data_IF_170499721885
#
_entry.id   IF_170499721885
#
_cell.length_a   1.000
_cell.length_b   1.000
_cell.length_c   1.000
_cell.angle_alpha   90.00
_cell.angle_beta   90.00
_cell.angle_gamma   90.00
#
_symmetry.space_group_name_H-M   'P 1'
#
loop_
_entity.id
_entity.type
_entity.pdbx_description
1 polymer ?
#
# COMPACT_ATOMS: atom_id res chain seq x y z
N UNK A 1 -25.08 52.34 32.41
CA UNK A 1 -23.63 51.96 32.94
C UNK A 1 -23.31 51.17 31.33
N UNK A 2 -22.30 51.51 31.42
CA UNK A 2 -21.11 50.59 30.31
C UNK A 2 -19.92 49.87 31.15
N UNK A 3 -19.76 48.95 30.23
CA UNK A 3 -18.60 47.92 30.48
C UNK A 3 -18.06 47.27 29.40
N UNK A 4 -17.32 47.78 28.39
CA UNK A 4 -16.99 47.02 27.73
C UNK A 4 -15.29 46.26 28.48
N UNK A 5 -15.61 45.05 27.68
CA UNK A 5 -14.34 44.35 28.12
C UNK A 5 -13.53 43.77 27.14
N UNK A 6 -12.56 44.45 26.67
CA UNK A 6 -11.38 44.24 26.32
C UNK A 6 -11.27 42.34 25.63
N UNK A 7 -11.02 42.15 24.25
CA UNK A 7 -9.57 42.25 23.73
C UNK A 7 -8.89 40.69 23.95
N UNK A 8 -9.02 39.49 22.78
CA UNK A 8 -8.00 38.82 22.24
C UNK A 8 -7.76 38.70 21.42
N UNK A 9 -6.11 39.08 20.61
CA UNK A 9 -5.76 39.49 19.71
C UNK A 9 -5.24 38.39 19.15
N UNK A 10 -5.97 38.49 17.74
CA UNK A 10 -5.90 37.43 16.81
C UNK A 10 -3.98 37.15 16.61
N UNK A 11 -3.53 35.81 16.90
CA UNK A 11 -2.17 35.75 16.71
C UNK A 11 -1.89 35.39 14.77
N UNK A 12 -1.87 36.27 13.98
CA UNK A 12 -1.10 36.44 12.97
C UNK A 12 0.64 35.98 12.55
N UNK A 13 0.33 35.12 12.08
CA UNK A 13 1.88 34.65 12.12
C UNK A 13 2.92 35.42 10.85
N UNK A 14 3.86 35.84 11.31
CA UNK A 14 5.08 36.65 11.08
C UNK A 14 5.24 36.43 9.95
N UNK A 15 5.12 36.30 8.22
CA UNK A 15 5.46 36.67 7.16
C UNK A 15 6.59 37.67 7.18
N UNK A 16 7.56 36.83 7.37
CA UNK A 16 8.86 38.04 6.51
C UNK A 16 9.20 38.79 5.28
N UNK A 17 8.25 40.07 5.07
CA UNK A 17 8.67 40.41 3.96
C UNK A 17 10.04 41.00 4.12
N UNK A 18 10.26 40.72 3.26
CA UNK A 18 11.87 41.71 2.60
C UNK A 18 11.55 42.61 1.84
N UNK A 19 10.58 43.76 1.77
CA UNK A 19 10.57 44.74 1.63
C UNK A 19 11.38 45.91 2.03
N UNK A 20 12.80 46.31 1.27
CA UNK A 20 13.74 46.96 1.80
C UNK A 20 15.32 46.53 0.42
N UNK A 21 15.39 48.02 0.55
CA UNK A 21 16.40 47.74 -0.32
C UNK A 21 17.60 46.93 -0.06
N UNK A 22 17.97 46.36 1.43
CA UNK A 22 18.34 45.33 1.77
C UNK A 22 18.10 44.20 1.41
N UNK A 23 16.66 44.06 1.19
CA UNK A 23 16.32 42.58 0.60
C UNK A 23 16.93 42.61 -0.59
N UNK A 24 16.73 43.76 -1.72
CA UNK A 24 16.64 43.67 -3.01
C UNK A 24 18.30 43.48 -2.96
N UNK A 25 19.34 44.02 -2.68
CA UNK A 25 20.66 43.78 -2.55
C UNK A 25 21.27 42.24 -2.08
N UNK A 26 20.41 41.60 -1.06
CA UNK A 26 20.71 40.24 -0.17
C UNK A 26 19.95 39.67 -2.07
N UNK A 27 18.66 39.50 -2.35
CA UNK A 27 18.83 38.89 -3.66
C UNK A 27 19.08 38.87 -4.62
N UNK A 28 19.41 40.27 -4.97
CA UNK A 28 20.94 40.49 -6.24
C UNK A 28 22.09 39.69 -5.48
N UNK A 29 22.66 39.28 -4.71
CA UNK A 29 24.10 39.04 -4.24
C UNK A 29 23.55 37.55 -4.08
N UNK A 30 22.32 37.03 -3.64
CA UNK A 30 22.60 35.46 -4.00
C UNK A 30 21.69 34.98 -5.10
N UNK A 31 21.37 35.73 -6.29
CA UNK A 31 21.54 35.37 -7.61
C UNK A 31 22.61 35.95 -8.36
N UNK A 32 23.98 36.64 -8.09
CA UNK A 32 25.13 36.51 -8.78
C UNK A 32 25.86 35.68 -8.22
N UNK A 33 25.83 35.02 -7.00
CA UNK A 33 26.36 33.84 -6.49
C UNK A 33 26.12 32.77 -7.08
N UNK A 34 24.53 33.01 -7.41
CA UNK A 34 24.28 31.20 -8.06
C UNK A 34 24.69 31.62 -9.82
N UNK A 35 25.04 32.70 -10.46
CA UNK A 35 25.72 32.92 -11.83
C UNK A 35 27.04 32.33 -11.53
N UNK A 36 27.60 32.81 -10.74
CA UNK A 36 29.26 32.48 -10.61
C UNK A 36 29.58 30.64 -10.06
N UNK A 37 28.36 30.10 -9.72
CA UNK A 37 28.14 28.80 -9.50
C UNK A 37 28.50 28.05 -10.53
N UNK A 38 27.52 28.61 -11.75
CA UNK A 38 27.36 27.73 -12.63
C UNK A 38 28.46 27.92 -14.02
N UNK A 39 28.76 29.46 -14.08
CA UNK A 39 30.13 29.51 -15.09
C UNK A 39 31.08 29.08 -14.13
N UNK A 40 31.42 28.18 -13.14
CA UNK A 40 32.30 27.21 -12.59
C UNK A 40 31.99 25.55 -13.14
N UNK A 41 30.69 25.57 -13.61
CA UNK A 41 31.02 24.01 -13.58
C UNK A 41 31.17 23.94 -15.28
N UNK A 42 31.88 24.75 -16.28
CA UNK A 42 32.54 24.48 -17.44
C UNK A 42 33.73 23.50 -17.52
N UNK A 43 33.52 22.46 -16.96
CA UNK A 43 34.73 21.27 -17.40
C UNK A 43 34.51 20.78 -18.42
N UNK A 44 35.83 20.75 -19.35
CA UNK A 44 36.67 20.17 -20.35
C UNK A 44 36.12 19.04 -20.47
N UNK A 45 35.83 18.51 -21.64
CA UNK A 45 35.52 17.57 -22.55
C UNK A 45 37.06 16.55 -22.32
N UNK A 46 37.17 15.65 -22.13
CA UNK A 46 38.14 14.90 -22.28
C UNK A 46 37.81 14.14 -23.47
N UNK A 47 38.71 14.00 -24.38
CA UNK A 47 38.72 12.79 -25.32
C UNK A 47 38.50 11.64 -24.92
N UNK A 48 37.89 10.92 -25.94
CA UNK A 48 37.58 8.74 -25.37
C UNK A 48 39.06 8.33 -25.64
N UNK A 49 40.19 7.97 -24.55
CA UNK A 49 40.63 6.70 -24.44
C UNK A 49 40.29 5.80 -24.94
N UNK A 50 40.58 5.25 -26.40
CA UNK A 50 40.19 3.68 -26.73
C UNK A 50 40.82 2.88 -25.81
N UNK A 51 40.37 2.48 -24.90
CA UNK A 51 40.25 1.30 -24.76
C UNK A 51 40.82 -0.22 -25.25
N UNK A 52 41.91 -1.20 -25.03
CA UNK A 52 42.16 -2.53 -26.17
C UNK A 52 40.96 -2.89 -26.01
N UNK A 53 40.83 -3.76 -26.37
CA UNK A 53 39.99 -4.73 -27.08
C UNK A 53 40.28 -5.80 -25.99
N UNK A 54 38.90 -6.33 -24.96
CA UNK A 54 38.89 -8.20 -24.29
C UNK A 54 38.73 -9.23 -25.33
N UNK A 55 39.93 -9.37 -24.71
CA UNK A 55 40.87 -11.17 -25.63
C UNK A 55 39.46 -12.10 -25.51
N UNK A 56 38.85 -12.79 -26.25
CA UNK A 56 37.74 -13.37 -26.84
C UNK A 56 37.96 -14.64 -25.70
N UNK A 57 37.54 -15.37 -24.72
CA UNK A 57 37.64 -16.50 -24.08
C UNK A 57 36.90 -17.84 -25.03
N UNK A 58 37.25 -18.26 -25.39
CA UNK A 58 36.27 -19.31 -26.45
C UNK A 58 35.68 -20.38 -24.78
N UNK A 59 34.08 -19.79 -25.81
CA UNK A 59 33.12 -20.73 -24.86
C UNK A 59 32.95 -21.82 -25.38
N UNK A 60 33.01 -22.48 -24.31
CA UNK A 60 32.74 -24.18 -24.37
C UNK A 60 31.11 -24.39 -24.79
N UNK A 61 30.93 -25.18 -25.70
CA UNK A 61 30.06 -25.76 -26.15
C UNK A 61 28.93 -26.22 -25.20
N UNK A 62 27.59 -26.00 -25.13
CA UNK A 62 26.30 -27.02 -24.60
C UNK A 62 26.18 -28.34 -25.12
N UNK A 63 26.96 -29.06 -24.32
CA UNK A 63 26.30 -30.72 -24.23
C UNK A 63 24.95 -30.98 -24.35
N UNK A 64 24.83 -31.37 -25.83
CA UNK A 64 23.46 -31.77 -25.99
C UNK A 64 23.18 -33.26 -25.05
N UNK A 65 22.12 -32.59 -24.26
CA UNK A 65 21.65 -33.30 -23.39
C UNK A 65 20.03 -34.45 -23.85
N UNK A 66 19.76 -35.27 -24.04
CA UNK A 66 18.87 -36.06 -24.81
C UNK A 66 17.42 -36.15 -24.28
N UNK A 67 17.02 -35.25 -24.82
CA UNK A 67 15.65 -35.44 -24.71
C UNK A 67 14.47 -36.76 -24.37
N UNK A 68 13.95 -36.89 -22.96
CA UNK A 68 13.16 -38.05 -22.43
C UNK A 68 12.03 -38.49 -23.59
N UNK A 69 12.43 -39.37 -24.26
CA UNK A 69 11.20 -39.69 -25.62
C UNK A 69 10.23 -40.43 -24.66
N UNK A 70 8.42 -40.03 -24.85
CA UNK A 70 7.84 -40.58 -24.02
C UNK A 70 7.48 -41.97 -24.29
N UNK A 71 8.02 -42.89 -23.13
CA UNK A 71 7.16 -44.16 -23.21
C UNK A 71 5.66 -44.51 -23.29
N UNK A 72 5.09 -44.28 -24.13
CA UNK A 72 3.51 -45.09 -24.32
C UNK A 72 3.28 -46.36 -23.25
N UNK A 73 3.24 -46.45 -22.05
CA UNK A 73 2.89 -47.57 -21.35
C UNK A 73 1.81 -47.87 -21.74
N UNK A 74 1.23 -48.37 -21.98
CA UNK A 74 -0.42 -49.06 -22.34
C UNK A 74 -1.39 -49.31 -20.74
N UNK A 75 -1.67 -47.93 -20.29
CA UNK A 75 -2.37 -48.13 -18.82
C UNK A 75 -3.55 -49.48 -19.09
N UNK A 76 -3.34 -49.95 -18.09
CA UNK A 76 -4.13 -51.16 -18.40
C UNK A 76 -5.79 -50.80 -17.50
N UNK A 77 -6.81 -50.70 -18.08
CA UNK A 77 -8.30 -50.77 -18.04
C UNK A 77 -8.48 -51.28 -16.74
N UNK A 78 -9.00 -50.57 -15.70
CA UNK A 78 -9.78 -51.35 -14.53
C UNK A 78 -11.07 -51.72 -15.01
N UNK A 79 -11.20 -53.29 -14.61
CA UNK A 79 -12.34 -54.01 -14.66
C UNK A 79 -13.31 -53.22 -14.08
N UNK A 80 -14.53 -53.26 -14.70
CA UNK A 80 -15.68 -53.31 -13.79
C UNK A 80 -15.67 -53.55 -12.22
N UNK A 81 -15.81 -52.70 -10.89
CA UNK A 81 -15.78 -53.50 -10.40
C UNK A 81 -17.37 -53.34 -9.59
N UNK A 82 -18.15 -54.25 -9.82
CA UNK A 82 -19.33 -54.44 -8.82
C UNK A 82 -19.70 -53.35 -7.69
N UNK A 83 -20.18 -52.63 -7.65
CA UNK A 83 -20.37 -51.13 -7.00
C UNK A 83 -21.94 -51.99 -5.63
N UNK A 84 -21.53 -52.34 -4.90
CA UNK A 84 -22.66 -52.95 -4.18
C UNK A 84 -23.86 -52.12 -3.98
N UNK A 85 -25.08 -52.11 -4.71
CA UNK A 85 -26.13 -51.48 -3.99
C UNK A 85 -26.61 -50.73 -3.00
N UNK A 86 -26.50 -48.79 -2.74
CA UNK A 86 -26.44 -48.56 -1.40
C UNK A 86 -27.67 -48.63 -0.96
N UNK A 87 -28.06 -49.22 0.29
CA UNK A 87 -29.60 -49.13 0.80
C UNK A 87 -29.75 -47.92 0.99
N UNK A 88 -30.86 -47.63 0.86
CA UNK A 88 -31.54 -46.66 1.40
C UNK A 88 -31.96 -45.61 2.30
N UNK A 89 -31.03 -44.82 2.35
CA UNK A 89 -30.86 -44.18 4.16
C UNK A 89 -32.46 -43.72 4.36
N UNK A 90 -32.99 -43.93 5.42
CA UNK A 90 -34.44 -42.72 5.71
C UNK A 90 -34.35 -41.25 5.50
N UNK A 91 -35.08 -40.90 4.62
CA UNK A 91 -35.22 -39.57 4.90
C UNK A 91 -35.57 -38.94 5.96
N UNK A 92 -34.80 -38.10 6.33
CA UNK A 92 -34.79 -36.93 7.41
C UNK A 92 -36.59 -36.22 6.99
N UNK A 93 -37.22 -36.06 8.04
CA UNK A 93 -38.49 -35.34 8.19
C UNK A 93 -37.99 -33.85 8.20
N UNK A 94 -38.27 -32.72 7.10
CA UNK A 94 -37.80 -31.57 6.38
C UNK A 94 -38.49 -30.85 8.19
N UNK A 95 -37.10 -30.91 8.98
CA UNK A 95 -37.68 -29.87 10.06
C UNK A 95 -38.26 -28.00 9.55
N UNK A 96 -39.28 -27.65 10.06
CA UNK A 96 -39.71 -26.78 9.86
C UNK A 96 -39.25 -25.39 9.44
N UNK A 97 -39.30 -24.58 8.22
CA UNK A 97 -38.71 -23.25 8.36
C UNK A 97 -38.78 -22.59 9.08
N UNK A 98 -37.68 -21.93 10.28
CA UNK A 98 -38.46 -20.81 10.83
C UNK A 98 -39.33 -19.95 10.47
N UNK A 99 -40.28 -19.61 10.98
CA UNK A 99 -40.83 -18.15 10.59
C UNK A 99 -39.92 -17.38 10.67
N UNK A 100 -40.39 -15.92 9.73
CA UNK A 100 -38.93 -14.98 9.86
C UNK A 100 -39.28 -14.43 10.75
N UNK A 101 -38.37 -14.15 11.59
CA UNK A 101 -38.81 -13.23 13.00
C UNK A 101 -38.90 -11.92 12.76
N UNK A 102 -39.99 -11.15 13.08
CA UNK A 102 -39.97 -9.83 12.43
C UNK A 102 -39.38 -8.93 13.81
N UNK A 103 -37.89 -9.42 14.13
CA UNK A 103 -36.76 -9.30 14.31
C UNK A 103 -36.36 -7.83 14.17
N UNK A 104 -36.30 -6.99 15.14
CA UNK A 104 -35.72 -5.56 15.00
C UNK A 104 -34.56 -5.43 14.04
N UNK A 105 -33.95 -4.98 12.81
CA UNK A 105 -33.11 -4.59 12.06
C UNK A 105 -31.79 -4.47 13.13
N UNK A 106 -30.55 -5.70 12.86
CA UNK A 106 -29.64 -5.70 13.85
C UNK A 106 -29.30 -4.18 14.04
N UNK A 107 -29.26 -3.87 15.49
CA UNK A 107 -28.82 -2.84 15.94
C UNK A 107 -27.35 -2.04 15.20
N UNK A 108 -27.38 -1.38 14.46
CA UNK A 108 -26.58 -0.62 13.59
C UNK A 108 -25.13 -0.77 14.56
N UNK A 109 -24.39 -0.94 13.72
CA UNK A 109 -22.97 -0.81 14.81
C UNK A 109 -22.77 -0.36 15.58
N UNK A 110 -22.17 -0.56 16.96
CA UNK A 110 -22.04 0.71 18.09
C UNK A 110 -20.41 1.58 17.38
N UNK A 111 -21.04 2.80 16.76
CA UNK A 111 -20.25 3.62 16.18
C UNK A 111 -19.27 4.06 17.29
N UNK A 112 -18.45 2.99 17.88
CA UNK A 112 -16.73 4.53 18.61
C UNK A 112 -16.45 5.54 18.12
N UNK A 113 -16.55 6.52 18.08
CA UNK A 113 -15.92 7.96 18.21
C UNK A 113 -14.94 7.89 18.97
N UNK A 114 -13.15 7.36 18.49
CA UNK A 114 -12.79 7.67 19.28
C UNK A 114 -11.10 8.63 18.55
N UNK A 115 -11.53 10.13 19.17
CA UNK A 115 -11.18 11.44 18.58
C UNK A 115 -11.99 12.53 18.68
N UNK A 116 -11.08 13.55 18.36
CA UNK A 116 -12.12 14.64 18.00
C UNK A 116 -12.36 14.75 16.55
N UNK A 117 -13.60 13.96 16.29
CA UNK A 117 -14.43 14.27 15.21
C UNK A 117 -14.37 15.24 14.44
N UNK A 118 -14.02 16.33 14.37
CA UNK A 118 -13.77 17.46 14.22
C UNK A 118 -12.92 18.74 13.38
N UNK A 119 -13.13 19.42 11.83
CA UNK A 119 -11.74 20.19 11.86
C UNK A 119 -11.72 21.24 12.81
N UNK A 120 -10.91 22.16 12.04
CA UNK A 120 -10.58 22.77 13.19
C UNK A 120 -11.98 24.21 13.40
N UNK A 121 -12.41 23.92 12.55
CA UNK A 121 -13.90 25.35 12.19
C UNK A 121 -15.15 24.52 12.57
N UNK A 122 -14.84 23.20 13.40
CA UNK A 122 -16.20 22.30 14.08
C UNK A 122 -16.99 21.36 13.57
N UNK A 123 -16.76 20.91 12.10
CA UNK A 123 -17.40 20.42 11.37
C UNK A 123 -17.17 18.33 11.68
N UNK A 124 -17.75 17.89 11.75
CA UNK A 124 -17.78 16.02 11.85
C UNK A 124 -17.18 15.81 10.27
N UNK A 125 -15.80 15.15 11.18
CA UNK A 125 -15.23 14.54 10.01
C UNK A 125 -14.89 12.87 10.38
N UNK A 126 -14.87 11.96 9.26
CA UNK A 126 -15.12 10.82 8.78
C UNK A 126 -13.55 9.90 8.65
N UNK A 127 -12.84 9.56 8.88
CA UNK A 127 -11.82 8.46 7.96
C UNK A 127 -12.06 7.36 7.65
N UNK A 128 -11.81 7.50 6.09
CA UNK A 128 -12.20 6.04 5.81
C UNK A 128 -10.69 5.24 5.80
N UNK A 129 -10.65 3.73 5.98
CA UNK A 129 -9.48 3.19 5.74
C UNK A 129 -9.99 1.91 5.47
N UNK A 130 -8.84 1.01 4.61
CA UNK A 130 -8.81 -0.06 4.39
C UNK A 130 -7.62 -1.29 4.71
N UNK A 131 -7.64 -2.23 5.26
CA UNK A 131 -7.21 -3.00 5.08
C UNK A 131 -7.11 -3.89 3.79
N UNK A 132 -5.62 -4.01 3.41
CA UNK A 132 -5.55 -4.86 1.63
C UNK A 132 -5.01 -5.90 2.23
N UNK A 133 -6.01 -6.90 1.16
CA UNK A 133 -5.73 -8.46 1.33
C UNK A 133 -6.37 -9.26 0.09
N UNK A 134 -6.49 -9.81 -0.34
CA UNK A 134 -7.15 -10.80 -1.52
C UNK A 134 -7.43 -10.42 -2.91
N UNK A 135 -8.02 -10.01 -3.65
CA UNK A 135 -8.43 -9.55 -4.68
C UNK A 135 -8.19 -8.75 -5.35
N UNK A 136 -7.28 -7.90 -6.11
CA UNK A 136 -7.15 -6.23 -6.80
C UNK A 136 -8.11 -6.47 -7.61
N UNK A 137 -8.87 -7.21 -8.21
CA UNK A 137 -9.90 -6.41 -8.99
C UNK A 137 -10.96 -5.74 -8.14
N UNK A 138 -11.06 -6.29 -6.62
CA UNK A 138 -12.05 -5.86 -5.63
C UNK A 138 -11.89 -3.80 -4.98
N UNK A 139 -10.00 -4.28 -5.17
CA UNK A 139 -9.37 -3.10 -4.84
C UNK A 139 -9.50 -1.76 -5.82
N UNK A 140 -9.71 -2.38 -7.37
CA UNK A 140 -10.06 -1.00 -8.73
C UNK A 140 -11.50 -0.93 -8.35
N UNK A 141 -12.11 -1.40 -8.09
CA UNK A 141 -13.51 -1.34 -7.93
C UNK A 141 -13.81 0.18 -6.87
N UNK A 142 -12.79 0.16 -6.00
CA UNK A 142 -13.27 0.86 -4.45
C UNK A 142 -12.21 1.64 -5.10
N UNK A 143 -11.38 2.11 -5.65
CA UNK A 143 -10.28 3.20 -6.06
C UNK A 143 -11.35 3.68 -6.95
N UNK A 144 -11.90 3.44 -8.26
CA UNK A 144 -12.94 4.17 -8.99
C UNK A 144 -13.77 4.65 -8.38
N UNK A 145 -14.62 4.24 -7.22
CA UNK A 145 -16.06 4.91 -6.58
C UNK A 145 -15.18 6.08 -5.82
N UNK A 146 -13.79 6.13 -4.83
CA UNK A 146 -13.14 7.13 -4.24
C UNK A 146 -12.68 8.15 -5.22
N UNK A 147 -11.87 8.13 -6.49
CA UNK A 147 -12.00 8.38 -7.46
C UNK A 147 -13.15 9.65 -7.76
N UNK A 148 -14.23 8.99 -8.25
CA UNK A 148 -15.97 9.13 -7.99
C UNK A 148 -16.50 10.73 -7.38
N UNK A 149 -15.95 10.20 -6.10
CA UNK A 149 -16.47 11.25 -4.91
C UNK A 149 -14.62 12.45 -4.34
N UNK A 150 -14.24 12.26 -5.04
CA UNK A 150 -12.78 12.54 -4.72
C UNK A 150 -12.36 12.54 -3.27
N UNK A 151 -12.70 11.49 -3.00
CA UNK A 151 -12.35 10.99 -1.88
C UNK A 151 -10.49 10.62 -1.87
N UNK A 152 -9.64 10.72 -0.70
CA UNK A 152 -8.63 10.08 -0.61
C UNK A 152 -8.79 9.58 0.70
N UNK A 153 -7.84 8.68 1.19
CA UNK A 153 -8.16 7.71 1.96
C UNK A 153 -6.71 7.02 2.58
N UNK A 154 -6.56 6.65 4.27
CA UNK A 154 -5.57 5.49 3.78
C UNK A 154 -6.05 3.85 3.82
N UNK A 155 -4.72 3.29 3.12
CA UNK A 155 -4.87 1.89 2.80
C UNK A 155 -3.52 1.20 3.99
N UNK A 156 -4.00 -0.01 4.70
CA UNK A 156 -3.13 -0.66 5.14
C UNK A 156 -2.77 -1.96 4.53
N UNK A 157 -1.06 -1.99 4.06
CA UNK A 157 -0.73 -2.63 3.46
C UNK A 157 -0.36 -4.19 3.71
N UNK A 158 -0.81 -5.38 3.44
CA UNK A 158 -0.35 -6.72 3.47
C UNK A 158 0.99 -6.78 3.02
N UNK A 159 2.00 -7.03 3.39
CA UNK A 159 3.67 -7.22 2.88
C UNK A 159 3.26 -8.25 2.03
N UNK A 160 2.99 -9.53 2.10
CA UNK A 160 2.42 -10.89 1.09
C UNK A 160 1.92 -10.10 -0.23
N UNK A 161 0.89 -9.09 0.39
CA UNK A 161 -0.28 -9.22 -0.70
C UNK A 161 0.56 -7.73 -2.02
N UNK A 162 1.55 -6.95 -1.22
CA UNK A 162 2.27 -5.99 -1.98
C UNK A 162 3.71 -6.49 -2.77
N UNK A 163 4.05 -8.23 -2.19
CA UNK A 163 4.74 -8.84 -2.92
C UNK A 163 3.82 -9.75 -4.53
N UNK A 164 2.92 -10.00 -3.97
CA UNK A 164 1.98 -10.31 -5.25
C UNK A 164 1.55 -9.79 -6.07
N UNK A 165 1.35 -8.80 -5.63
CA UNK A 165 0.18 -7.12 -6.56
C UNK A 165 1.25 -6.01 -6.50
N UNK A 166 2.39 -5.79 -7.55
CA UNK A 166 2.52 -4.57 -6.80
C UNK A 166 2.65 -3.54 -8.02
N UNK A 167 2.00 -3.63 -9.38
CA UNK A 167 1.07 -2.46 -10.01
C UNK A 167 -0.20 -2.17 -9.60
N UNK A 168 -0.75 -3.07 -8.69
CA UNK A 168 -2.12 -2.79 -7.50
C UNK A 168 -1.65 -1.84 -6.60
N UNK A 169 -0.79 -2.65 -6.07
CA UNK A 169 -0.09 -1.65 -4.59
C UNK A 169 0.40 0.34 -5.54
N UNK A 170 1.33 0.13 -6.41
CA UNK A 170 1.40 1.34 -7.01
C UNK A 170 0.43 2.57 -7.28
N UNK A 171 -0.74 1.40 -7.61
CA UNK A 171 -2.17 1.91 -8.60
C UNK A 171 -2.60 3.18 -6.67
N UNK A 172 -2.64 2.60 -5.93
CA UNK A 172 -2.99 3.25 -4.74
C UNK A 172 -2.12 4.39 -4.70
N UNK A 173 -0.97 4.51 -4.62
CA UNK A 173 -0.29 5.52 -4.37
C UNK A 173 -0.33 6.47 -5.80
N UNK A 174 -0.59 6.10 -6.56
CA UNK A 174 -0.91 6.61 -8.02
C UNK A 174 -2.55 7.63 -7.67
N UNK A 175 -2.90 7.18 -7.38
CA UNK A 175 -4.58 7.33 -7.11
C UNK A 175 -4.06 8.79 -5.85
N UNK A 176 -3.06 9.27 -5.18
CA UNK A 176 -3.03 9.63 -4.13
C UNK A 176 -3.49 9.41 -2.84
N UNK A 177 -3.65 8.13 -2.59
CA UNK A 177 -4.03 7.58 -1.29
C UNK A 177 -2.80 7.21 -0.33
N UNK A 178 -2.89 7.10 1.30
CA UNK A 178 -1.96 7.24 2.04
C UNK A 178 -1.40 5.62 2.25
N UNK A 179 -0.18 5.34 2.51
CA UNK A 179 -0.23 3.71 3.40
C UNK A 179 0.14 3.66 4.80
N UNK A 180 -0.56 2.39 4.82
CA UNK A 180 -0.15 1.91 6.49
C UNK A 180 0.49 0.35 6.48
N UNK A 181 0.95 0.10 7.12
CA UNK A 181 1.64 -1.06 7.48
C UNK A 181 0.12 -2.30 8.28
N UNK A 182 0.16 -3.06 7.67
CA UNK A 182 -0.55 -4.28 8.05
C UNK A 182 -0.14 -5.66 8.16
N UNK A 183 0.90 -5.91 8.50
CA UNK A 183 1.95 -6.85 8.85
C UNK A 183 2.34 -7.52 7.19
N UNK A 184 2.76 -7.98 7.96
CA UNK A 184 3.94 -9.36 6.75
C UNK A 184 2.84 -10.91 6.06
N UNK A 185 2.80 -11.48 7.14
CA UNK A 185 1.79 -12.38 6.59
C UNK A 185 0.27 -12.61 7.66
N UNK A 186 -0.42 -11.22 7.66
CA UNK A 186 -1.43 -11.14 8.79
C UNK A 186 -1.60 -12.31 9.95
N UNK A 187 -0.60 -12.68 10.45
CA UNK A 187 -0.46 -13.86 11.72
C UNK A 187 -1.29 -13.14 13.02
N UNK A 188 -2.03 -14.11 13.55
CA UNK A 188 -2.25 -12.97 15.18
C UNK A 188 -0.94 -12.45 15.94
N UNK A 189 -1.02 -11.29 16.43
CA UNK A 189 0.32 -10.71 17.01
C UNK A 189 -0.05 -11.11 18.85
N UNK A 190 -0.83 -11.46 19.13
CA UNK A 190 -0.75 -12.04 20.38
C UNK A 190 -0.21 -13.50 20.63
N UNK A 191 0.51 -14.22 19.66
CA UNK A 191 0.90 -15.52 19.33
C UNK A 191 2.39 -15.00 19.46
N UNK A 192 3.18 -13.94 18.87
CA UNK A 192 3.88 -13.76 18.02
C UNK A 192 4.96 -13.16 19.39
N UNK A 193 6.07 -13.37 19.45
CA UNK A 193 7.18 -12.77 19.55
C UNK A 193 7.24 -11.21 19.28
N UNK A 194 7.30 -10.30 20.41
CA UNK A 194 8.26 -9.13 20.14
C UNK A 194 8.90 -8.72 18.97
N UNK A 195 10.18 -9.70 18.65
CA UNK A 195 10.78 -10.14 17.46
C UNK A 195 10.27 -10.31 16.73
N UNK A 196 9.49 -11.21 16.32
CA UNK A 196 8.55 -11.86 15.39
C UNK A 196 7.67 -10.32 14.65
N UNK A 197 6.87 -10.06 15.66
CA UNK A 197 6.27 -8.94 15.66
C UNK A 197 7.12 -7.91 14.88
N UNK A 198 8.16 -7.36 15.11
CA UNK A 198 9.41 -6.63 14.23
C UNK A 198 9.52 -6.88 13.12
N UNK A 199 9.81 -7.85 12.72
CA UNK A 199 9.84 -8.31 11.51
C UNK A 199 9.03 -8.38 10.55
N UNK A 200 7.97 -9.03 10.98
CA UNK A 200 6.39 -8.59 10.20
C UNK A 200 6.04 -6.99 9.68
N UNK A 201 6.76 -6.57 11.14
CA UNK A 201 6.48 -4.64 10.21
C UNK A 201 7.69 -4.05 9.34
N UNK A 202 8.83 -4.50 9.62
CA UNK A 202 10.08 -4.26 9.04
C UNK A 202 9.94 -4.86 7.71
N UNK A 203 10.04 -5.79 7.69
CA UNK A 203 9.55 -7.10 6.12
C UNK A 203 8.38 -6.28 5.22
N UNK A 204 7.55 -5.88 5.62
CA UNK A 204 6.48 -4.82 4.87
C UNK A 204 6.83 -3.56 4.81
N UNK A 205 7.29 -2.82 5.30
CA UNK A 205 7.89 -1.53 4.86
C UNK A 205 9.07 -1.90 4.10
N UNK A 206 9.73 -2.73 4.05
CA UNK A 206 10.77 -2.72 2.98
C UNK A 206 9.85 -3.37 1.41
N UNK A 207 9.21 -3.81 1.41
CA UNK A 207 8.44 -4.61 -0.04
C UNK A 207 7.78 -3.35 -0.04
N UNK A 208 6.76 -2.55 0.29
CA UNK A 208 6.13 -1.09 -0.02
C UNK A 208 7.03 -0.31 -0.52
N UNK A 209 8.19 -0.25 0.35
CA UNK A 209 8.73 1.17 -0.08
C UNK A 209 9.52 0.59 -1.26
N UNK A 210 9.83 -0.35 -1.52
CA UNK A 210 10.48 -1.21 -2.68
C UNK A 210 10.05 -1.01 -3.87
N UNK A 211 8.66 -1.65 -3.77
CA UNK A 211 7.33 -1.33 -4.98
C UNK A 211 6.53 0.24 -4.98
N UNK A 212 6.86 0.73 -4.32
CA UNK A 212 5.71 2.13 -4.31
C UNK A 212 6.66 3.42 -4.32
N UNK A 213 8.03 3.35 -3.40
CA UNK A 213 8.78 4.25 -3.23
C UNK A 213 7.62 5.39 -1.64
N UNK A 214 6.69 4.61 -1.53
CA UNK A 214 6.24 5.44 -0.25
C UNK A 214 6.58 4.42 0.64
N UNK A 215 6.34 5.40 2.40
CA UNK A 215 6.57 4.64 3.62
C UNK A 215 5.24 4.17 4.06
N UNK A 216 5.09 3.39 4.56
CA UNK A 216 3.82 2.88 5.63
C UNK A 216 4.12 3.81 6.95
N UNK A 217 5.36 4.09 7.29
CA UNK A 217 5.25 5.01 9.00
C UNK A 217 4.54 6.37 8.93
N UNK A 218 3.73 6.70 10.18
CA UNK A 218 3.94 5.87 11.34
C UNK A 218 2.39 5.38 11.47
N UNK A 219 1.91 5.00 10.46
CA UNK A 219 0.73 4.07 11.07
C UNK A 219 0.81 2.52 10.29
N UNK A 220 0.39 1.53 11.69
CA UNK A 220 0.26 0.04 11.48
C UNK A 220 -1.27 0.10 12.26
N UNK A 221 -1.59 -0.98 11.31
CA UNK A 221 -2.98 -2.07 12.31
C UNK A 221 -2.37 -3.25 12.10
N UNK A 222 -2.86 -3.76 13.84
CA UNK A 222 -2.66 -5.30 13.98
C UNK A 222 -3.62 -5.89 13.45
N UNK A 223 -3.47 -7.47 12.75
CA UNK A 223 -3.74 -8.35 12.29
C UNK A 223 -5.15 -8.50 13.33
#
# INVERSE_FOLDING_TARGET
MSKQNRNKQRVRGSEIRYQGTAGRVLLLLSLLLLVVIVAACGGQAAEPTIAPAPTETPTTAPTDTPTPVPTNTPTATPAPTDTPTATPVPTDTPTPTPEPATGRPPASPDIVYIGNPTTPDGDPQVNISFDVQGDPATLYQILDILDEYGIRTTFFMQGEWVEQYPEAAQEIVRRGHELGNHSWTHFNFSEMTAEEVTKELEDTEAIVKEVTGQTTKPYFRPP
#
